data_IF_767527762256
#
_entry.id   IF_767527762256
#
_cell.length_a   1.000
_cell.length_b   1.000
_cell.length_c   1.000
_cell.angle_alpha   90.00
_cell.angle_beta   90.00
_cell.angle_gamma   90.00
#
_symmetry.space_group_name_H-M   'P 1'
#
loop_
_entity.id
_entity.type
_entity.pdbx_description
1 polymer ?
#
# COMPACT_ATOMS: atom_id res chain seq x y z
N UNK A 1 -12.50 4.38 14.32
CA UNK A 1 -13.87 4.87 13.60
C UNK A 1 -13.17 6.27 12.05
N UNK A 2 -12.68 6.97 12.73
CA UNK A 2 -11.83 8.25 12.24
C UNK A 2 -10.80 8.00 11.29
N UNK A 3 -9.97 6.97 11.41
CA UNK A 3 -8.72 6.69 10.87
C UNK A 3 -9.44 5.49 9.66
N UNK A 4 -10.90 5.30 9.73
CA UNK A 4 -11.12 4.65 8.61
C UNK A 4 -12.29 5.16 7.81
N UNK A 5 -13.12 6.44 8.63
CA UNK A 5 -13.51 7.36 7.35
C UNK A 5 -12.06 8.04 7.03
N UNK A 6 -11.17 9.09 6.87
CA UNK A 6 -10.41 9.40 6.39
C UNK A 6 -9.66 8.73 4.76
N UNK A 7 -10.08 7.24 5.14
CA UNK A 7 -9.58 6.33 3.94
C UNK A 7 -10.48 6.14 3.14
N UNK A 8 -12.22 5.95 3.76
CA UNK A 8 -13.18 5.82 3.08
C UNK A 8 -13.23 6.99 2.27
N UNK A 9 -13.12 8.22 2.59
CA UNK A 9 -13.19 9.47 1.34
C UNK A 9 -12.31 10.03 0.94
N UNK A 10 -11.29 9.98 1.27
CA UNK A 10 -10.13 10.23 0.33
C UNK A 10 -9.76 9.38 -0.82
N UNK A 11 -9.18 8.04 -0.48
CA UNK A 11 -8.84 7.23 -0.97
C UNK A 11 -9.86 6.23 -2.00
N UNK A 12 -10.77 6.17 -1.24
CA UNK A 12 -12.40 5.29 -1.61
C UNK A 12 -12.99 5.94 -2.39
N UNK A 13 -13.18 6.92 -1.83
CA UNK A 13 -14.01 7.99 -2.64
C UNK A 13 -15.52 8.13 -2.47
N UNK A 14 -15.49 7.36 -1.11
CA UNK A 14 -16.96 6.56 -0.49
C UNK A 14 -17.68 8.13 -0.09
N UNK A 15 -19.20 8.00 -0.04
CA UNK A 15 -20.05 9.05 0.61
C UNK A 15 -20.50 8.96 1.80
N UNK A 16 -20.53 9.40 3.12
CA UNK A 16 -20.77 9.03 4.19
C UNK A 16 -22.02 7.79 4.32
N UNK A 17 -23.41 7.60 3.74
CA UNK A 17 -23.82 6.95 3.60
C UNK A 17 -23.45 5.74 2.76
N UNK A 18 -22.62 5.24 2.19
CA UNK A 18 -22.11 4.50 1.55
C UNK A 18 -20.91 3.43 2.57
N UNK A 19 -20.43 4.56 3.02
CA UNK A 19 -19.55 3.97 4.11
C UNK A 19 -20.27 3.39 5.24
N UNK A 20 -21.01 4.14 5.98
CA UNK A 20 -22.35 3.63 7.04
C UNK A 20 -22.32 2.32 7.33
N UNK A 21 -23.29 2.18 5.67
CA UNK A 21 -23.83 0.58 5.33
C UNK A 21 -22.84 -0.34 4.83
N UNK A 22 -21.64 0.05 4.92
CA UNK A 22 -20.47 -1.41 4.36
C UNK A 22 -20.21 -1.74 5.14
N UNK A 23 -20.15 -3.25 5.03
CA UNK A 23 -19.33 -3.82 6.24
C UNK A 23 -17.96 -4.05 6.29
N UNK A 24 -17.52 -4.28 7.74
CA UNK A 24 -16.22 -4.57 7.73
C UNK A 24 -15.22 -5.20 6.50
N UNK A 25 -15.38 -6.23 6.19
CA UNK A 25 -15.12 -7.22 5.07
C UNK A 25 -15.24 -6.75 3.77
N UNK A 26 -15.95 -5.84 3.28
CA UNK A 26 -16.41 -5.36 2.15
C UNK A 26 -15.43 -4.28 2.09
N UNK A 27 -15.50 -3.11 3.02
CA UNK A 27 -14.20 -2.20 3.27
C UNK A 27 -12.43 -2.70 2.95
N UNK A 28 -12.17 -3.66 3.52
CA UNK A 28 -11.22 -4.45 3.45
C UNK A 28 -11.04 -4.73 1.65
N UNK A 29 -12.15 -5.62 1.27
CA UNK A 29 -11.89 -5.94 -0.03
C UNK A 29 -11.42 -4.76 -1.00
N UNK A 30 -12.66 -3.35 -0.96
CA UNK A 30 -12.45 -2.10 -1.06
C UNK A 30 -10.96 -1.72 -0.77
N UNK A 31 -10.27 -1.53 0.04
CA UNK A 31 -8.64 -1.37 -0.23
C UNK A 31 -7.87 -2.10 -0.58
N UNK A 32 -8.32 -3.51 -0.74
CA UNK A 32 -7.14 -4.44 -1.60
C UNK A 32 -7.22 -3.61 -3.15
N UNK A 33 -8.43 -4.22 -3.28
CA UNK A 33 -9.03 -3.32 -5.00
C UNK A 33 -7.98 -1.85 -5.19
N UNK A 34 -8.35 -0.92 -4.32
CA UNK A 34 -7.29 0.54 -4.73
C UNK A 34 -5.79 -0.18 -4.34
N UNK A 35 -5.66 -0.65 -3.40
CA UNK A 35 -3.87 -1.18 -3.33
C UNK A 35 -3.42 -1.45 -4.60
N UNK A 36 -4.35 -2.61 -5.54
CA UNK A 36 -3.93 -3.23 -6.93
C UNK A 36 -3.77 -1.77 -8.03
N UNK A 37 -4.93 -1.32 -7.96
CA UNK A 37 -5.14 -0.13 -8.96
C UNK A 37 -4.11 0.88 -9.08
N UNK A 38 -3.99 1.36 -7.54
CA UNK A 38 -2.64 2.13 -7.65
C UNK A 38 -1.26 1.66 -7.77
N UNK A 39 -0.65 0.58 -7.26
CA UNK A 39 0.37 -0.30 -7.97
C UNK A 39 0.12 0.02 -9.25
N UNK A 40 -0.66 -0.69 -10.13
CA UNK A 40 -0.65 -0.71 -11.82
C UNK A 40 -0.76 1.09 -12.67
N UNK A 41 -1.12 1.78 -11.70
CA UNK A 41 -0.80 2.73 -12.17
C UNK A 41 0.46 3.61 -11.89
N UNK A 42 1.15 3.19 -10.86
CA UNK A 42 2.83 3.47 -10.81
C UNK A 42 3.69 2.91 -11.54
N UNK A 43 3.36 1.67 -11.48
CA UNK A 43 3.97 0.71 -13.05
C UNK A 43 3.86 1.39 -14.25
N UNK A 44 2.64 1.75 -14.37
CA UNK A 44 2.33 2.66 -15.64
C UNK A 44 3.07 4.05 -15.89
N UNK A 45 3.11 4.55 -15.06
CA UNK A 45 3.78 5.83 -14.66
C UNK A 45 5.74 5.68 -14.84
N UNK A 46 5.85 4.55 -14.56
CA UNK A 46 7.51 4.57 -14.01
C UNK A 46 7.86 4.09 -15.33
N UNK A 47 7.27 2.80 -15.86
CA UNK A 47 7.27 2.34 -17.44
C UNK A 47 7.62 4.19 -18.38
N UNK A 48 6.70 5.16 -18.30
CA UNK A 48 7.35 6.29 -19.15
C UNK A 48 8.19 7.04 -18.37
N UNK A 49 8.43 7.13 -17.57
CA UNK A 49 9.29 7.87 -16.62
C UNK A 49 10.71 6.92 -16.96
N UNK A 50 10.74 6.23 -16.94
CA UNK A 50 12.08 5.14 -17.45
C UNK A 50 12.24 5.30 -18.81
N UNK A 51 11.58 5.61 -19.80
CA UNK A 51 11.30 5.70 -21.24
C UNK A 51 12.05 7.72 -21.16
N UNK A 52 11.26 8.53 -20.55
CA UNK A 52 12.05 9.91 -21.01
C UNK A 52 13.44 9.66 -20.50
N UNK A 53 13.72 9.10 -18.97
CA UNK A 53 15.10 9.44 -18.98
C UNK A 53 16.12 8.76 -19.05
N UNK A 54 15.56 7.76 -20.20
CA UNK A 54 16.90 6.78 -20.63
C UNK A 54 17.87 7.31 -21.30
N UNK A 55 17.55 8.60 -22.07
CA UNK A 55 18.59 9.32 -22.76
C UNK A 55 19.66 10.38 -22.01
N UNK A 56 19.22 10.71 -20.64
CA UNK A 56 19.83 11.30 -19.90
C UNK A 56 21.16 10.30 -18.63
N UNK A 57 20.62 9.11 -18.56
CA UNK A 57 21.68 8.41 -18.43
C UNK A 57 22.72 7.19 -18.21
N UNK A 58 23.67 7.08 -18.29
CA UNK A 58 24.62 5.97 -18.85
C UNK A 58 24.16 4.99 -18.68
N UNK A 59 22.91 4.34 -17.96
CA UNK A 59 22.57 2.82 -17.79
C UNK A 59 21.56 3.18 -17.87
N UNK A 60 20.55 2.45 -18.51
CA UNK A 60 19.24 2.52 -18.45
C UNK A 60 18.35 2.10 -17.49
N UNK A 61 17.47 3.00 -16.38
CA UNK A 61 16.85 2.45 -15.20
C UNK A 61 15.67 1.67 -15.92
N UNK A 62 15.32 0.90 -15.45
CA UNK A 62 13.88 0.01 -15.68
C UNK A 62 12.68 0.70 -14.53
N UNK A 63 11.41 0.20 -15.09
CA UNK A 63 10.34 0.60 -14.45
C UNK A 63 10.34 -0.12 -13.29
N UNK A 64 10.57 -1.24 -12.95
CA UNK A 64 10.71 -1.72 -11.63
C UNK A 64 11.63 -1.49 -10.76
N UNK A 65 12.79 -0.81 -11.20
CA UNK A 65 13.55 0.03 -9.91
C UNK A 65 13.37 1.58 -9.29
N UNK A 66 12.56 1.95 -10.55
CA UNK A 66 11.75 3.32 -10.20
C UNK A 66 10.34 3.14 -9.46
N UNK A 67 9.33 1.85 -9.86
CA UNK A 67 7.82 1.87 -8.80
C UNK A 67 8.05 1.22 -7.60
N UNK A 68 8.71 -0.06 -7.93
CA UNK A 68 9.28 -1.06 -6.85
C UNK A 68 9.06 -0.80 -5.04
N UNK A 69 10.29 0.58 -4.61
CA UNK A 69 10.49 1.30 -3.79
C UNK A 69 9.41 1.85 -3.16
N UNK A 70 7.82 1.84 -3.74
CA UNK A 70 7.06 3.01 -3.64
C UNK A 70 6.18 1.75 -2.97
N UNK A 71 6.32 0.55 -2.80
CA UNK A 71 5.36 -0.60 -2.19
C UNK A 71 5.99 -0.95 -1.36
N UNK A 72 5.57 -1.61 -0.14
CA UNK A 72 6.41 -2.56 0.60
C UNK A 72 6.68 -3.60 -0.14
N UNK A 73 8.07 -4.30 0.29
CA UNK A 73 8.09 -5.59 -0.29
C UNK A 73 8.04 -6.47 0.96
N UNK A 74 7.67 -7.58 0.73
CA UNK A 74 7.38 -9.13 0.96
C UNK A 74 8.56 -9.35 2.59
N UNK A 75 9.92 -8.52 2.62
CA UNK A 75 10.56 -8.54 3.21
C UNK A 75 10.24 -7.47 4.47
N UNK A 76 9.75 -6.40 3.96
CA UNK A 76 9.17 -4.98 5.14
C UNK A 76 7.90 -5.77 5.47
N UNK A 77 6.85 -6.44 4.63
CA UNK A 77 5.61 -7.47 5.52
C UNK A 77 6.38 -7.93 6.42
N UNK A 78 7.29 -9.04 6.00
CA UNK A 78 7.87 -9.93 7.29
C UNK A 78 8.05 -9.29 8.52
N UNK A 79 8.91 -8.01 8.42
CA UNK A 79 10.08 -7.59 9.53
C UNK A 79 8.76 -6.52 10.35
N UNK A 80 7.54 -5.96 9.88
CA UNK A 80 6.88 -5.51 10.34
C UNK A 80 6.00 -6.71 11.54
N UNK A 81 5.75 -7.76 10.59
CA UNK A 81 4.77 -8.91 11.57
C UNK A 81 5.89 -9.12 12.89
N UNK A 82 7.12 -9.35 12.52
CA UNK A 82 7.61 -10.07 13.50
C UNK A 82 7.90 -8.71 14.57
N UNK A 83 8.18 -7.67 14.31
CA UNK A 83 8.02 -6.29 15.29
C UNK A 83 6.91 -6.09 15.85
N UNK A 84 5.38 -6.24 15.21
CA UNK A 84 4.54 -6.37 16.31
C UNK A 84 4.08 -7.40 17.26
N UNK A 85 4.17 -8.48 16.10
CA UNK A 85 4.17 -9.80 17.62
C UNK A 85 5.14 -9.64 18.59
N UNK A 86 6.66 -9.04 18.80
CA UNK A 86 7.58 -8.36 19.57
C UNK A 86 6.70 -7.54 20.56
N UNK A 87 5.88 -6.67 19.91
CA UNK A 87 5.36 -5.69 20.47
C UNK A 87 4.33 -6.25 21.84
N UNK A 88 3.50 -6.79 20.91
CA UNK A 88 2.26 -8.19 21.57
C UNK A 88 2.86 -9.12 22.59
N UNK A 89 4.22 -9.61 22.69
CA UNK A 89 4.68 -10.55 23.70
C UNK A 89 4.84 -9.52 24.69
N UNK A 90 5.39 -8.47 24.45
CA UNK A 90 6.18 -7.33 25.36
C UNK A 90 4.83 -6.59 26.31
N UNK A 91 3.65 -6.23 25.72
CA UNK A 91 2.41 -5.70 26.26
C UNK A 91 1.96 -6.61 26.95
N UNK A 92 1.43 -7.89 26.70
CA UNK A 92 0.72 -8.92 27.42
C UNK A 92 1.37 -9.69 28.30
N UNK A 93 2.52 -9.75 28.46
CA UNK A 93 3.86 -10.52 29.47
C UNK A 93 3.67 -11.94 29.22
N UNK A 94 3.58 -12.33 27.70
CA UNK A 94 3.74 -13.56 27.10
C UNK A 94 4.82 -14.16 26.58
N UNK A 95 5.13 -15.23 27.52
CA UNK A 95 6.69 -15.94 27.15
C UNK A 95 6.82 -16.72 25.85
N UNK A 96 7.50 -16.31 24.85
CA UNK A 96 7.69 -17.46 23.76
C UNK A 96 7.49 -19.05 23.91
#
# INVERSE_FOLDING_TARGET
>A
MEAAEEIAYAELTLKPKEFEELQPREFYALIRGWKRREKARDYKKAYFVSWLIAPHVKEPINAEKIAEPLWQTPADVQKKAEEDRRILYEEFGLTE
#
